data_IF_048659064311
#
_entry.id   IF_048659064311
#
_cell.length_a   1.000
_cell.length_b   1.000
_cell.length_c   1.000
_cell.angle_alpha   90.00
_cell.angle_beta   90.00
_cell.angle_gamma   90.00
#
_symmetry.space_group_name_H-M   'P 1'
#
loop_
_entity.id
_entity.type
_entity.pdbx_description
1 polymer ?
#
# COMPACT_ATOMS: atom_id res chain seq x y z
N UNK A 1 34.73 18.01 -7.78
CA UNK A 1 34.10 19.28 -7.38
C UNK A 1 33.59 19.09 -6.26
N UNK A 2 33.95 19.79 -4.98
CA UNK A 2 33.73 19.19 -3.61
C UNK A 2 33.17 21.01 -3.49
N UNK A 3 32.19 21.16 -2.87
CA UNK A 3 31.49 22.43 -2.27
C UNK A 3 31.00 22.61 -0.99
N UNK A 4 32.01 22.71 -0.39
CA UNK A 4 31.68 22.65 0.86
C UNK A 4 30.42 23.71 1.85
N UNK A 5 30.67 22.83 2.57
CA UNK A 5 29.08 23.06 3.88
C UNK A 5 29.28 24.35 4.11
N UNK A 6 28.11 25.71 4.38
CA UNK A 6 28.35 26.43 5.85
C UNK A 6 27.62 26.07 6.12
N UNK A 7 27.55 25.95 7.73
CA UNK A 7 27.15 26.23 8.58
C UNK A 7 26.73 27.61 9.31
N UNK A 8 24.97 27.76 9.26
CA UNK A 8 25.14 29.38 10.22
C UNK A 8 24.17 29.11 10.88
N UNK A 9 24.54 28.65 12.39
CA UNK A 9 24.09 28.46 13.64
C UNK A 9 24.16 30.20 14.13
N UNK A 10 22.85 29.89 13.70
CA UNK A 10 22.01 31.94 14.87
C UNK A 10 20.88 30.98 15.95
N UNK A 11 21.88 31.21 16.94
CA UNK A 11 21.07 30.58 18.73
C UNK A 11 20.57 31.58 19.22
N UNK A 12 19.35 31.57 19.87
CA UNK A 12 18.26 31.98 20.81
C UNK A 12 17.66 33.51 20.16
N UNK A 13 16.33 33.44 20.31
CA UNK A 13 15.29 34.26 20.83
C UNK A 13 13.92 33.17 21.66
N UNK A 14 14.14 33.03 22.92
CA UNK A 14 13.44 32.80 24.03
C UNK A 14 12.48 34.14 24.46
N UNK A 15 11.36 33.97 24.35
CA UNK A 15 10.34 34.40 23.99
C UNK A 15 8.67 33.37 24.08
N UNK A 16 7.65 33.29 25.50
CA UNK A 16 7.07 32.83 25.96
C UNK A 16 6.33 32.65 24.66
N UNK A 17 5.75 31.15 24.57
CA UNK A 17 4.47 30.95 23.93
C UNK A 17 4.89 29.23 24.02
N UNK A 18 3.93 29.09 25.40
CA UNK A 18 3.01 27.33 24.86
C UNK A 18 2.06 27.44 24.06
N UNK A 19 2.49 26.90 22.81
CA UNK A 19 1.94 26.15 21.94
C UNK A 19 2.53 24.73 22.12
N UNK A 20 1.39 24.20 22.31
CA UNK A 20 2.11 22.75 22.64
C UNK A 20 2.12 22.41 21.08
N UNK A 21 2.79 22.40 20.40
CA UNK A 21 3.00 21.77 18.87
C UNK A 21 2.81 20.32 18.86
N UNK A 22 1.61 19.72 18.52
CA UNK A 22 1.47 18.45 18.37
C UNK A 22 2.85 17.80 17.23
N UNK A 23 3.65 17.47 17.61
CA UNK A 23 4.27 16.78 17.14
C UNK A 23 3.41 16.11 15.77
N UNK A 24 3.61 16.76 14.39
CA UNK A 24 3.06 16.22 13.29
C UNK A 24 3.88 14.69 12.55
N UNK A 25 4.01 13.68 13.51
CA UNK A 25 4.13 12.24 13.45
C UNK A 25 3.92 11.75 11.62
N UNK A 26 4.15 12.12 10.43
CA UNK A 26 3.74 11.98 9.43
C UNK A 26 4.76 10.65 9.52
N UNK A 27 3.60 9.43 10.08
CA UNK A 27 3.85 8.62 8.28
C UNK A 27 2.08 7.75 8.51
N UNK A 28 1.00 8.39 7.43
CA UNK A 28 0.63 8.15 7.86
C UNK A 28 -0.47 8.04 6.05
N UNK A 29 0.56 7.73 5.22
CA UNK A 29 0.03 7.67 3.85
C UNK A 29 0.55 5.69 3.18
N UNK A 30 1.35 5.36 3.61
CA UNK A 30 1.11 4.05 3.81
C UNK A 30 0.02 2.85 4.28
N UNK A 31 -0.30 3.49 5.74
CA UNK A 31 -1.49 3.13 6.79
C UNK A 31 -3.17 3.27 6.17
N UNK A 32 -3.03 4.22 5.47
CA UNK A 32 -4.18 4.91 4.50
C UNK A 32 -4.53 3.99 3.59
N UNK A 33 -3.39 3.38 2.33
CA UNK A 33 -3.34 2.84 1.57
C UNK A 33 -3.72 1.57 1.67
N UNK A 34 -3.05 0.78 2.85
CA UNK A 34 -3.50 -0.44 3.54
C UNK A 34 -5.21 -0.48 3.81
N UNK A 35 -5.64 0.51 4.85
CA UNK A 35 -6.96 0.28 4.67
C UNK A 35 -8.17 0.74 3.54
N UNK A 36 -7.37 1.17 2.71
CA UNK A 36 -8.26 1.18 1.21
C UNK A 36 -8.39 -0.39 0.76
N UNK A 37 -7.34 -1.38 0.54
CA UNK A 37 -7.01 -2.75 0.34
C UNK A 37 -8.09 -3.35 1.35
N UNK A 38 -7.96 -3.35 2.25
CA UNK A 38 -8.86 -3.79 3.69
C UNK A 38 -10.45 -3.94 3.15
N UNK A 39 -11.06 -3.18 2.50
CA UNK A 39 -12.63 -2.25 2.06
C UNK A 39 -12.55 -3.02 0.81
N UNK A 40 -11.45 -3.34 -0.37
CA UNK A 40 -11.55 -4.58 -1.57
C UNK A 40 -11.35 -5.75 -1.23
N UNK A 41 -10.84 -6.36 -0.11
CA UNK A 41 -10.45 -7.52 0.23
C UNK A 41 -12.10 -7.75 0.73
N UNK A 42 -12.32 -6.92 1.79
CA UNK A 42 -14.05 -7.13 2.41
C UNK A 42 -14.75 -7.63 1.24
N UNK A 43 -14.90 -7.04 0.51
CA UNK A 43 -15.91 -7.29 -1.04
C UNK A 43 -15.13 -8.18 -1.50
N UNK A 44 -14.09 -8.61 -2.22
CA UNK A 44 -13.68 -9.64 -3.20
C UNK A 44 -13.23 -11.07 -2.46
N UNK A 45 -13.07 -10.95 -1.17
CA UNK A 45 -13.10 -12.37 -0.27
C UNK A 45 -13.62 -12.42 0.81
N UNK A 46 -13.94 -11.47 1.48
CA UNK A 46 -14.89 -11.26 3.03
C UNK A 46 -13.61 -11.48 3.74
N UNK A 47 -12.77 -10.58 2.92
CA UNK A 47 -11.13 -10.24 3.68
C UNK A 47 -10.69 -11.61 4.10
N UNK A 48 -10.33 -12.36 3.77
CA UNK A 48 -9.34 -13.65 4.06
C UNK A 48 -8.41 -13.32 2.74
N UNK A 49 -7.30 -13.07 3.07
CA UNK A 49 -6.27 -13.25 2.54
C UNK A 49 -5.46 -13.80 1.65
N UNK A 50 -6.28 -15.31 2.29
CA UNK A 50 -5.36 -16.83 2.15
C UNK A 50 -5.93 -17.53 1.34
N UNK A 51 -7.42 -16.80 0.93
CA UNK A 51 -8.29 -17.43 0.06
C UNK A 51 -8.31 -18.74 -1.21
N UNK A 52 -8.16 -19.54 -1.71
CA UNK A 52 -8.00 -20.43 -2.80
C UNK A 52 -9.25 -21.28 -2.59
N UNK A 53 -10.25 -21.09 -3.31
CA UNK A 53 -11.64 -21.98 -3.27
C UNK A 53 -11.55 -22.61 -5.19
N UNK A 54 -10.74 -22.61 -5.43
CA UNK A 54 -10.01 -23.15 -6.62
C UNK A 54 -11.06 -22.75 -8.02
N UNK A 55 -11.64 -21.53 -7.58
CA UNK A 55 -12.37 -20.51 -8.84
C UNK A 55 -11.35 -19.73 -9.96
N UNK A 56 -10.31 -20.07 -9.68
CA UNK A 56 -9.07 -19.46 -10.79
C UNK A 56 -8.44 -18.06 -10.36
N UNK A 57 -9.09 -17.34 -9.16
CA UNK A 57 -8.48 -16.43 -8.26
C UNK A 57 -7.69 -17.02 -6.85
N UNK A 58 -7.10 -15.73 -6.60
CA UNK A 58 -5.94 -16.35 -4.96
C UNK A 58 -6.19 -14.87 -4.16
N UNK A 59 -6.44 -15.18 -2.74
CA UNK A 59 -6.00 -13.98 -1.94
C UNK A 59 -6.93 -12.87 -1.65
N UNK A 60 -6.69 -11.84 -1.01
CA UNK A 60 -7.49 -11.18 -0.21
C UNK A 60 -8.00 -9.89 -1.64
N UNK A 61 -7.33 -10.33 -2.26
CA UNK A 61 -7.89 -9.31 -3.53
C UNK A 61 -7.75 -9.81 -4.89
N UNK A 62 -8.13 -11.43 -4.81
CA UNK A 62 -8.56 -12.33 -5.81
C UNK A 62 -7.89 -12.03 -7.00
N UNK A 63 -6.84 -12.03 -6.87
CA UNK A 63 -5.58 -11.93 -8.47
C UNK A 63 -5.90 -13.46 -9.38
N UNK A 64 -6.06 -13.20 -10.32
CA UNK A 64 -5.54 -14.52 -11.23
C UNK A 64 -4.45 -14.74 -11.37
N UNK A 65 -3.64 -15.93 -11.36
CA UNK A 65 -2.18 -16.33 -11.78
C UNK A 65 -1.40 -15.32 -12.59
N UNK A 66 -2.58 -15.49 -13.82
CA UNK A 66 -1.82 -14.57 -14.65
C UNK A 66 -1.36 -13.15 -14.34
N UNK A 67 -2.50 -12.50 -13.80
CA UNK A 67 -1.96 -11.02 -12.81
C UNK A 67 -0.82 -10.79 -12.20
N UNK A 68 -1.15 -12.03 -11.22
CA UNK A 68 -0.31 -11.91 -10.02
C UNK A 68 1.19 -12.20 -10.24
N UNK A 69 1.57 -13.42 -11.58
CA UNK A 69 3.01 -13.57 -12.62
C UNK A 69 3.46 -12.15 -13.22
N UNK A 70 2.05 -12.06 -13.80
CA UNK A 70 2.47 -10.39 -14.69
C UNK A 70 3.24 -9.31 -13.92
N UNK A 71 2.62 -9.25 -13.13
CA UNK A 71 3.06 -7.99 -12.28
C UNK A 71 4.01 -8.27 -11.10
N UNK A 72 5.08 -9.38 -11.24
CA UNK A 72 6.20 -9.98 -10.87
C UNK A 72 5.71 -10.56 -9.09
N UNK A 73 4.53 -10.86 -8.74
CA UNK A 73 4.18 -11.37 -7.28
C UNK A 73 4.82 -12.80 -7.28
N UNK A 74 4.84 -13.54 -8.54
CA UNK A 74 5.76 -14.83 -8.06
C UNK A 74 7.44 -14.32 -7.41
N UNK A 75 7.82 -13.46 -7.08
CA UNK A 75 8.87 -13.40 -6.28
C UNK A 75 8.77 -13.31 -5.18
N UNK A 76 7.71 -13.54 -4.50
CA UNK A 76 7.03 -13.41 -2.87
C UNK A 76 6.24 -14.80 -2.82
N UNK A 77 5.76 -15.50 -3.97
CA UNK A 77 4.43 -16.32 -3.60
C UNK A 77 4.52 -17.38 -5.09
N UNK A 78 4.02 -18.57 -5.14
CA UNK A 78 3.46 -18.68 -6.48
C UNK A 78 2.34 -18.76 -7.03
N UNK A 79 1.57 -18.25 -5.66
CA UNK A 79 0.55 -17.66 -6.13
C UNK A 79 -0.09 -16.42 -4.57
N UNK A 80 -1.14 -15.64 -5.26
CA UNK A 80 -1.45 -14.42 -4.09
C UNK A 80 -2.04 -15.13 -2.78
N UNK A 81 -2.89 -16.48 -2.57
CA UNK A 81 -2.48 -16.81 -1.28
C UNK A 81 -2.37 -16.92 0.01
N UNK A 82 -0.79 -17.53 -0.66
CA UNK A 82 0.54 -17.94 -0.48
C UNK A 82 1.58 -16.94 -0.05
N UNK A 83 1.23 -15.50 -0.66
CA UNK A 83 2.12 -14.12 -0.14
C UNK A 83 1.17 -13.47 1.22
N UNK A 84 1.81 -12.28 1.76
CA UNK A 84 1.65 -12.01 2.79
C UNK A 84 0.38 -10.90 2.42
N UNK A 85 -0.82 -10.34 3.22
CA UNK A 85 -1.32 -9.37 2.63
C UNK A 85 -0.76 -8.22 2.02
N UNK A 86 0.61 -7.84 3.09
CA UNK A 86 1.69 -6.20 2.34
C UNK A 86 1.93 -6.97 1.17
N UNK A 87 2.56 -8.07 0.98
CA UNK A 87 2.94 -8.39 -0.69
C UNK A 87 2.07 -8.09 -1.59
N UNK A 88 0.99 -9.05 -1.27
CA UNK A 88 -0.50 -9.07 -2.12
C UNK A 88 -1.15 -7.79 -2.67
N UNK A 89 -0.82 -6.89 -1.23
CA UNK A 89 -0.92 -5.03 -1.81
C UNK A 89 -0.12 -4.32 -2.42
N UNK A 90 1.46 -4.65 -2.79
CA UNK A 90 2.55 -4.19 -2.95
C UNK A 90 2.26 -4.51 -4.87
N UNK A 91 1.66 -6.09 -4.80
CA UNK A 91 1.21 -6.25 -6.42
C UNK A 91 -0.11 -5.53 -6.84
N UNK A 92 -0.79 -4.85 -5.69
CA UNK A 92 -2.34 -4.29 -6.38
C UNK A 92 -1.99 -2.97 -6.54
N UNK A 93 -0.99 -2.51 -6.04
CA UNK A 93 -0.21 -0.93 -6.81
C UNK A 93 0.09 -0.84 -7.90
N UNK A 94 0.97 -2.17 -8.21
CA UNK A 94 1.53 -2.11 -9.37
C UNK A 94 0.40 -2.55 -10.30
N UNK A 95 -0.48 -3.58 -10.28
CA UNK A 95 -1.86 -3.47 -11.45
C UNK A 95 -2.65 -2.15 -11.20
N UNK A 96 -2.84 -1.48 -10.43
CA UNK A 96 -3.75 -0.43 -10.44
C UNK A 96 -2.76 1.02 -11.26
N UNK A 97 -1.60 0.89 -11.24
CA UNK A 97 -0.63 2.20 -11.81
C UNK A 97 -0.99 1.82 -13.40
N UNK A 98 -0.77 0.45 -13.46
CA UNK A 98 -1.00 0.34 -14.85
C UNK A 98 -2.10 0.37 -15.94
N UNK A 99 -3.66 -0.32 -14.81
CA UNK A 99 -4.68 -0.76 -15.35
C UNK A 99 -5.66 0.13 -14.88
N UNK A 100 -5.42 1.13 -13.90
CA UNK A 100 -6.29 1.84 -13.34
C UNK A 100 -7.08 1.40 -12.07
N UNK A 101 -8.50 1.86 -11.61
CA UNK A 101 -9.09 1.60 -10.81
C UNK A 101 -10.32 0.32 -11.67
N UNK A 102 -10.37 0.39 -12.88
CA UNK A 102 -11.19 -0.70 -13.21
C UNK A 102 -10.47 -2.26 -13.05
N UNK A 103 -9.25 -2.02 -12.63
CA UNK A 103 -8.95 -3.69 -12.46
C UNK A 103 -9.92 -4.58 -10.71
N UNK A 104 -10.37 -3.70 -10.38
CA UNK A 104 -11.34 -4.21 -9.29
C UNK A 104 -13.00 -3.01 -10.27
N UNK A 105 -13.67 -3.84 -10.55
CA UNK A 105 -14.60 -2.88 -11.06
C UNK A 105 -15.50 -2.58 -10.14
N UNK A 106 -16.19 -3.59 -9.42
CA UNK A 106 -17.41 -3.86 -8.55
C UNK A 106 -16.87 -3.46 -7.37
N UNK A 107 -15.84 -3.97 -6.28
CA UNK A 107 -14.75 -3.76 -4.85
C UNK A 107 -13.92 -3.14 -5.23
N UNK A 108 -13.63 -2.21 -6.03
CA UNK A 108 -12.41 -0.84 -5.84
C UNK A 108 -13.25 -0.05 -6.12
N UNK A 109 -14.22 0.65 -4.78
CA UNK A 109 -13.94 1.83 -4.46
C UNK A 109 -12.60 2.48 -3.75
N UNK A 110 -12.57 3.70 -3.38
CA UNK A 110 -11.69 4.42 -3.32
C UNK A 110 -10.21 4.00 -3.91
N UNK A 111 -9.99 3.18 -4.39
CA UNK A 111 -8.26 2.88 -5.04
C UNK A 111 -8.00 3.79 -5.90
N UNK A 112 -8.03 4.87 -6.38
CA UNK A 112 -7.80 5.84 -6.63
C UNK A 112 -7.14 7.44 -5.80
#
# INVERSE_FOLDING_TARGET
>A
MRKTVKTNLTRLGLAAGVVAAPALVAPAAEAATVGQWDQVAACESGGDWHINTGNGYQGGLQFSAQTWAGHGGTQYAPTADQATKAQQIEIAEKVLASQGAGAWPNCGGPVA
#
